data_IF_846732039823
#
_entry.id   IF_846732039823
#
_cell.length_a   1.000
_cell.length_b   1.000
_cell.length_c   1.000
_cell.angle_alpha   90.00
_cell.angle_beta   90.00
_cell.angle_gamma   90.00
#
_symmetry.space_group_name_H-M   'P 1'
#
loop_
_entity.id
_entity.type
_entity.pdbx_description
1 polymer ?
#
# COMPACT_ATOMS: atom_id res chain seq x y z
N UNK A 1 66.00 -8.27 -66.04
CA UNK A 1 64.70 -7.36 -65.23
C UNK A 1 63.45 -7.07 -65.39
N UNK A 2 62.90 -7.15 -64.52
CA UNK A 2 61.52 -7.47 -64.59
C UNK A 2 60.92 -8.73 -64.87
N UNK A 3 59.84 -8.72 -63.60
CA UNK A 3 59.06 -10.32 -62.56
C UNK A 3 59.49 -10.51 -61.34
N UNK A 4 59.89 -9.55 -60.28
CA UNK A 4 59.58 -9.76 -59.28
C UNK A 4 59.13 -8.72 -58.36
N UNK A 5 57.83 -8.29 -58.30
CA UNK A 5 57.43 -7.03 -57.54
C UNK A 5 56.13 -7.34 -57.58
N UNK A 6 55.31 -8.57 -58.36
CA UNK A 6 53.92 -8.73 -58.21
C UNK A 6 53.31 -9.51 -56.88
N UNK A 7 54.18 -9.71 -55.61
CA UNK A 7 53.43 -10.57 -54.69
C UNK A 7 53.53 -9.69 -52.98
N UNK A 8 53.08 -8.11 -53.54
CA UNK A 8 53.39 -7.66 -51.96
C UNK A 8 52.44 -6.61 -52.25
N UNK A 9 51.36 -6.96 -52.51
CA UNK A 9 50.26 -5.87 -52.54
C UNK A 9 48.47 -6.36 -52.37
N UNK A 10 48.38 -7.74 -52.19
CA UNK A 10 47.76 -8.39 -51.15
C UNK A 10 47.22 -8.54 -49.91
N UNK A 11 48.24 -7.65 -49.31
CA UNK A 11 48.18 -8.29 -47.34
C UNK A 11 47.59 -6.98 -46.90
N UNK A 12 47.35 -5.81 -47.46
CA UNK A 12 46.75 -4.39 -46.79
C UNK A 12 45.40 -3.61 -47.08
N UNK A 13 44.42 -4.59 -47.23
CA UNK A 13 42.69 -4.28 -47.71
C UNK A 13 42.36 -5.27 -46.65
N UNK A 14 42.72 -6.34 -45.71
CA UNK A 14 42.18 -6.79 -44.79
C UNK A 14 42.16 -6.35 -43.23
N UNK A 15 43.68 -5.63 -43.25
CA UNK A 15 43.28 -5.08 -42.01
C UNK A 15 42.40 -3.85 -41.55
N UNK A 16 42.54 -3.18 -42.51
CA UNK A 16 41.46 -1.48 -42.69
C UNK A 16 40.07 -1.95 -42.57
N UNK A 17 39.64 -3.03 -43.05
CA UNK A 17 38.13 -3.49 -42.74
C UNK A 17 37.60 -3.90 -41.60
N UNK A 18 38.84 -5.02 -40.58
CA UNK A 18 38.33 -5.23 -39.41
C UNK A 18 38.65 -3.86 -38.04
N UNK A 19 39.29 -2.95 -38.61
CA UNK A 19 39.57 -1.90 -37.63
C UNK A 19 37.67 -1.16 -37.20
N UNK A 20 36.87 -1.03 -38.44
CA UNK A 20 35.82 -0.26 -38.67
C UNK A 20 34.77 -1.24 -38.09
N UNK A 21 34.63 -2.32 -38.05
CA UNK A 21 33.78 -3.09 -37.64
C UNK A 21 33.73 -3.10 -35.96
N UNK A 22 35.07 -3.36 -35.59
CA UNK A 22 35.48 -3.90 -34.23
C UNK A 22 34.88 -2.52 -33.75
N UNK A 23 35.33 -0.64 -33.81
CA UNK A 23 34.47 0.45 -32.99
C UNK A 23 33.00 0.31 -33.42
N UNK A 24 32.56 -0.37 -34.66
CA UNK A 24 30.99 0.42 -34.41
C UNK A 24 30.12 -0.86 -33.89
N UNK A 25 30.92 -2.08 -33.97
CA UNK A 25 30.73 -3.71 -32.74
C UNK A 25 30.28 -2.80 -31.21
N UNK A 26 31.99 -2.16 -30.82
CA UNK A 26 32.16 -1.91 -29.56
C UNK A 26 31.06 -0.71 -29.14
N UNK A 27 30.58 0.36 -30.32
CA UNK A 27 29.26 1.33 -29.72
C UNK A 27 28.19 1.02 -29.95
N UNK A 28 27.81 -0.26 -30.54
CA UNK A 28 26.50 -0.98 -30.77
C UNK A 28 26.21 -1.90 -29.28
N UNK A 29 27.73 -2.06 -28.94
CA UNK A 29 27.80 -2.84 -27.63
C UNK A 29 27.09 -2.10 -26.54
N UNK A 30 27.88 -1.09 -26.54
CA UNK A 30 27.37 0.13 -25.51
C UNK A 30 26.27 0.97 -25.32
N UNK A 31 25.49 0.57 -26.86
CA UNK A 31 23.93 0.85 -27.00
C UNK A 31 23.03 0.23 -26.22
N UNK A 32 23.81 -1.41 -26.80
CA UNK A 32 22.79 -2.20 -26.00
C UNK A 32 22.46 -2.63 -24.84
N UNK A 33 23.73 -2.01 -24.11
CA UNK A 33 24.64 -2.27 -22.53
C UNK A 33 23.30 -1.02 -21.81
N UNK A 34 23.44 -0.41 -22.30
CA UNK A 34 22.83 1.02 -22.24
C UNK A 34 21.44 0.57 -22.22
N UNK A 35 20.75 0.22 -22.93
CA UNK A 35 19.17 0.14 -23.57
C UNK A 35 18.75 -1.23 -21.86
N UNK A 36 19.91 -1.96 -22.02
CA UNK A 36 19.30 -3.72 -20.90
C UNK A 36 19.91 -2.61 -19.78
N UNK A 37 20.27 -1.80 -19.57
CA UNK A 37 20.24 -1.25 -18.19
C UNK A 37 19.04 -0.47 -18.03
N UNK A 38 18.90 0.45 -18.76
CA UNK A 38 17.32 1.41 -19.28
C UNK A 38 16.02 0.26 -18.68
N UNK A 39 15.95 -0.88 -19.25
CA UNK A 39 14.83 -1.81 -19.33
C UNK A 39 14.79 -2.56 -18.49
N UNK A 40 16.31 -2.68 -17.47
CA UNK A 40 16.26 -2.95 -15.67
C UNK A 40 15.50 -1.99 -15.03
N UNK A 41 16.02 -0.77 -14.76
CA UNK A 41 15.69 -0.03 -14.25
C UNK A 41 13.89 0.68 -14.60
N UNK A 42 13.48 0.51 -15.59
CA UNK A 42 12.28 0.63 -15.97
C UNK A 42 11.32 -0.65 -15.48
N UNK A 43 11.82 -2.03 -15.37
CA UNK A 43 11.64 -3.12 -14.61
C UNK A 43 11.03 -3.04 -13.15
N UNK A 44 11.98 -2.51 -12.88
CA UNK A 44 12.01 -2.19 -11.40
C UNK A 44 11.32 -1.48 -10.52
N UNK A 45 11.32 -0.47 -11.59
CA UNK A 45 10.44 0.46 -10.92
C UNK A 45 8.29 0.24 -11.69
N UNK A 46 8.26 -0.38 -12.30
CA UNK A 46 7.19 -0.97 -12.84
C UNK A 46 6.99 -2.21 -11.88
N UNK A 47 7.73 -3.05 -11.23
CA UNK A 47 7.24 -3.60 -10.25
C UNK A 47 7.09 -3.33 -9.03
N UNK A 48 8.07 -2.02 -8.69
CA UNK A 48 7.55 -1.47 -7.56
C UNK A 48 6.54 -0.22 -7.62
N UNK A 49 5.80 0.16 -8.53
CA UNK A 49 4.67 0.46 -8.71
C UNK A 49 3.62 -0.69 -8.77
N UNK A 50 3.96 -2.08 -9.54
CA UNK A 50 2.75 -2.92 -9.16
C UNK A 50 2.81 -3.64 -7.93
N UNK A 51 3.73 -3.53 -6.90
CA UNK A 51 3.93 -3.87 -5.62
C UNK A 51 3.06 -2.92 -5.08
N UNK A 52 3.12 -1.85 -5.28
CA UNK A 52 2.59 -0.45 -4.82
C UNK A 52 0.51 -0.08 -4.46
N UNK A 53 0.36 -1.06 -6.19
CA UNK A 53 -0.66 -0.86 -6.20
C UNK A 53 -1.62 -2.57 -5.50
N UNK A 54 -0.67 -3.14 -5.90
CA UNK A 54 -0.90 -4.33 -5.26
C UNK A 54 -1.74 -4.19 -3.29
N UNK A 55 -0.64 -3.28 -2.67
CA UNK A 55 -0.80 -3.06 -1.42
C UNK A 55 -1.73 -2.04 -1.17
N UNK A 56 -2.34 -1.32 -2.27
CA UNK A 56 -3.75 -0.42 -1.96
C UNK A 56 -4.68 -0.93 -2.34
N UNK A 57 -4.74 -2.04 -3.28
CA UNK A 57 -6.01 -2.68 -3.24
C UNK A 57 -6.30 -3.43 -2.20
N UNK A 58 -5.20 -4.12 -1.43
CA UNK A 58 -5.51 -4.83 -0.35
C UNK A 58 -5.66 -4.13 0.86
N UNK A 59 -5.08 -2.88 1.24
CA UNK A 59 -5.88 -1.74 1.91
C UNK A 59 -7.29 -1.43 1.38
N UNK A 60 -7.34 -1.09 0.31
CA UNK A 60 -9.36 -0.95 0.53
C UNK A 60 -9.64 -1.98 0.72
N UNK A 61 -9.35 -3.42 0.33
CA UNK A 61 -10.36 -4.54 0.42
C UNK A 61 -10.86 -4.53 1.86
N UNK A 62 -9.56 -4.32 2.81
CA UNK A 62 -9.56 -4.62 4.41
C UNK A 62 -10.62 -3.39 4.48
N UNK A 63 -10.65 -2.23 4.14
CA UNK A 63 -11.59 -0.74 4.60
C UNK A 63 -12.69 -1.15 4.05
N UNK A 64 -12.94 -2.02 2.93
CA UNK A 64 -14.68 -1.70 2.37
C UNK A 64 -15.03 -3.37 3.21
N UNK A 65 -14.23 -4.35 3.50
CA UNK A 65 -14.58 -5.16 4.63
C UNK A 65 -15.04 -4.53 5.73
N UNK A 66 -14.60 -3.85 6.32
CA UNK A 66 -14.57 -3.66 7.59
C UNK A 66 -16.05 -2.26 7.92
N UNK A 67 -15.94 -1.56 6.59
CA UNK A 67 -17.25 -0.53 6.50
C UNK A 67 -18.55 -1.24 6.60
N UNK A 68 -18.19 -2.44 5.51
CA UNK A 68 -19.60 -3.29 5.38
C UNK A 68 -19.76 -3.97 6.50
N UNK A 69 -19.12 -4.18 7.23
CA UNK A 69 -19.32 -4.91 8.98
C UNK A 69 -19.95 -3.88 9.88
N UNK A 70 -19.47 -2.91 9.56
CA UNK A 70 -20.34 -1.76 10.70
C UNK A 70 -21.12 -1.68 10.38
N UNK A 71 -21.41 -1.06 9.03
CA UNK A 71 -22.97 -0.95 8.30
C UNK A 71 -24.17 -1.73 8.43
N UNK A 72 -23.77 -2.91 9.24
CA UNK A 72 -24.03 -4.04 9.51
C UNK A 72 -25.41 -3.22 11.06
N UNK A 73 -24.64 -3.18 11.68
CA UNK A 73 -24.81 -1.99 13.23
C UNK A 73 -25.49 -1.29 13.55
N UNK A 74 -26.61 -1.46 13.62
CA UNK A 74 -27.73 0.17 13.50
C UNK A 74 -27.37 0.88 14.53
N UNK A 75 -27.13 1.86 14.73
CA UNK A 75 -27.13 3.22 16.01
C UNK A 75 -28.48 2.69 17.17
N UNK A 76 -28.70 2.52 17.70
CA UNK A 76 -29.37 1.78 19.37
C UNK A 76 -29.95 3.20 19.07
N UNK A 77 -31.62 3.18 19.42
CA UNK A 77 -31.99 3.89 19.71
C UNK A 77 -31.86 4.68 21.55
N UNK A 78 -31.24 5.67 21.58
CA UNK A 78 -31.33 6.28 23.11
C UNK A 78 -32.11 7.47 23.36
N UNK A 79 -32.58 7.20 24.58
CA UNK A 79 -33.66 7.98 25.28
C UNK A 79 -32.92 9.91 25.36
N UNK A 80 -31.39 9.78 25.76
CA UNK A 80 -31.10 11.04 25.95
C UNK A 80 -30.43 11.15 24.77
N UNK A 81 -30.02 12.64 24.11
CA UNK A 81 -29.02 13.13 23.20
C UNK A 81 -28.11 12.69 23.45
N UNK A 82 -27.13 12.55 24.85
CA UNK A 82 -25.92 12.69 25.16
C UNK A 82 -25.10 11.52 25.08
N UNK A 83 -26.00 10.68 25.16
CA UNK A 83 -26.36 8.65 24.74
C UNK A 83 -25.58 8.30 23.04
N UNK A 84 -26.40 9.40 22.56
CA UNK A 84 -26.29 9.21 20.91
C UNK A 84 -25.28 10.47 20.18
N UNK A 85 -25.09 11.46 20.84
CA UNK A 85 -23.74 12.62 20.74
C UNK A 85 -22.95 11.60 20.79
N UNK A 86 -22.43 10.94 21.82
CA UNK A 86 -21.46 10.11 22.26
C UNK A 86 -21.54 8.93 21.43
N UNK A 87 -22.34 8.19 20.51
CA UNK A 87 -22.45 7.23 19.85
C UNK A 87 -22.02 7.38 18.80
N UNK A 88 -22.34 8.46 18.30
CA UNK A 88 -21.83 9.56 17.10
C UNK A 88 -20.61 9.43 16.82
N UNK A 89 -20.04 10.08 17.75
CA UNK A 89 -18.67 10.27 18.23
C UNK A 89 -17.60 9.06 17.59
N UNK A 90 -17.91 8.17 18.69
CA UNK A 90 -16.73 6.71 18.65
C UNK A 90 -17.46 6.41 17.41
N UNK A 91 -18.39 6.33 16.57
CA UNK A 91 -18.36 5.77 15.54
C UNK A 91 -17.65 6.71 14.22
N UNK A 92 -17.69 8.21 14.16
CA UNK A 92 -17.02 8.80 13.16
C UNK A 92 -14.97 8.69 14.02
N UNK A 93 -14.90 8.89 15.13
CA UNK A 93 -13.49 8.45 15.47
C UNK A 93 -13.13 7.31 14.92
N UNK A 94 -13.87 5.76 15.10
CA UNK A 94 -13.54 4.76 14.56
C UNK A 94 -13.36 4.59 13.02
N UNK A 95 -14.19 5.14 12.51
CA UNK A 95 -13.94 4.88 10.86
C UNK A 95 -12.83 5.90 10.47
N UNK A 96 -12.66 6.69 11.40
CA UNK A 96 -11.56 7.64 10.95
C UNK A 96 -10.01 6.70 11.18
N UNK A 97 -10.11 6.26 12.25
CA UNK A 97 -9.00 4.93 13.11
C UNK A 97 -8.62 3.99 11.31
N UNK A 98 -9.84 3.16 11.22
CA UNK A 98 -9.73 2.19 10.17
C UNK A 98 -9.50 2.86 8.30
N UNK A 99 -9.98 4.19 8.37
CA UNK A 99 -9.51 4.81 6.82
C UNK A 99 -8.05 5.39 6.80
N UNK A 100 -7.15 5.31 8.46
CA UNK A 100 -5.97 5.56 8.29
C UNK A 100 -5.27 4.67 8.79
N UNK A 101 -5.56 2.94 9.22
CA UNK A 101 -4.66 2.43 9.89
C UNK A 101 -4.71 1.03 9.43
N UNK A 102 -5.96 0.66 8.63
CA UNK A 102 -5.85 -0.41 7.82
C UNK A 102 -5.21 -1.18 7.07
N UNK A 103 -3.72 -0.48 7.05
CA UNK A 103 -2.43 -0.88 6.05
C UNK A 103 -1.57 -1.02 7.00
N UNK A 104 -2.23 -1.38 8.89
CA UNK A 104 -0.45 -1.20 9.57
C UNK A 104 -0.49 -2.81 10.20
N UNK A 105 0.49 -3.12 10.46
CA UNK A 105 0.61 -4.45 11.43
C UNK A 105 -0.66 -4.53 12.13
N UNK A 106 -1.01 -5.80 12.37
CA UNK A 106 -2.21 -6.31 13.49
C UNK A 106 -1.97 -5.65 14.41
N UNK A 107 -1.16 -5.50 15.43
CA UNK A 107 -0.53 -5.20 16.76
C UNK A 107 -0.53 -4.11 16.73
N UNK A 108 -0.10 -3.29 16.03
CA UNK A 108 -0.04 -1.92 16.27
C UNK A 108 -1.95 -1.04 16.10
N UNK A 109 -2.31 -2.02 14.89
CA UNK A 109 -3.45 -1.50 14.89
C UNK A 109 -4.85 -2.04 15.88
N UNK A 110 -4.44 -3.11 17.00
CA UNK A 110 -5.10 -3.47 17.62
C UNK A 110 -5.12 -2.61 18.87
N UNK A 111 -3.62 -2.36 19.30
CA UNK A 111 -3.59 -1.42 20.47
C UNK A 111 -3.86 0.11 20.18
N UNK A 112 -4.32 0.43 18.77
CA UNK A 112 -5.28 1.67 18.64
C UNK A 112 -6.57 1.49 19.15
N UNK A 113 -7.04 0.77 18.65
CA UNK A 113 -8.58 0.12 18.87
C UNK A 113 -8.97 0.17 20.30
N UNK A 114 -7.98 -0.62 21.12
CA UNK A 114 -7.81 -0.34 22.57
C UNK A 114 -7.62 1.01 23.51
N UNK A 115 -6.68 1.54 22.46
CA UNK A 115 -6.83 2.97 22.83
C UNK A 115 -7.89 4.03 22.68
N UNK A 116 -8.69 3.71 21.67
CA UNK A 116 -10.14 4.52 21.45
C UNK A 116 -11.00 3.92 22.37
N UNK A 117 -10.77 3.37 22.63
CA UNK A 117 -12.10 2.63 23.44
C UNK A 117 -11.82 2.97 25.18
N UNK A 118 -10.55 2.73 25.57
CA UNK A 118 -10.05 3.85 26.71
C UNK A 118 -10.48 4.99 27.08
N UNK A 119 -10.38 5.87 25.65
CA UNK A 119 -10.59 7.23 25.68
C UNK A 119 -11.92 7.00 26.00
N UNK A 120 -12.87 6.38 25.18
CA UNK A 120 -13.85 6.78 25.35
C UNK A 120 -14.90 6.33 26.64
N UNK A 121 -14.31 5.35 27.32
CA UNK A 121 -14.99 4.47 28.41
C UNK A 121 -14.32 5.50 29.27
N UNK A 122 -13.53 6.74 29.33
CA UNK A 122 -13.66 7.96 30.24
C UNK A 122 -14.47 8.73 30.33
N UNK A 123 -14.44 8.87 28.64
CA UNK A 123 -15.97 10.46 28.59
C UNK A 123 -17.36 9.66 28.99
N UNK A 124 -17.63 8.05 28.57
CA UNK A 124 -19.09 7.80 29.09
C UNK A 124 -18.66 7.66 30.84
N UNK A 125 -17.63 7.60 31.43
CA UNK A 125 -17.43 7.57 32.87
C UNK A 125 -17.88 9.22 33.53
N UNK A 126 -17.53 10.13 32.88
CA UNK A 126 -17.46 11.49 33.05
C UNK A 126 -18.91 11.91 32.56
N UNK A 127 -19.27 11.63 31.91
CA UNK A 127 -20.96 11.65 31.64
C UNK A 127 -21.83 11.09 32.31
N UNK A 128 -22.85 11.56 33.42
CA UNK A 128 -23.69 11.08 34.16
C UNK A 128 -25.24 10.15 32.82
N UNK A 129 -24.66 9.63 31.89
CA UNK A 129 -25.63 8.62 31.30
C UNK A 129 -26.45 8.19 32.40
N UNK A 130 -27.85 7.80 31.33
CA UNK A 130 -28.95 6.94 32.24
C UNK A 130 -28.44 5.65 31.93
N UNK A 131 -28.78 4.42 33.19
CA UNK A 131 -28.58 3.21 33.00
C UNK A 131 -28.60 2.45 31.84
N UNK A 132 -29.76 2.76 31.40
CA UNK A 132 -30.62 2.03 29.87
C UNK A 132 -29.64 2.15 28.68
N UNK A 133 -29.51 3.82 28.52
CA UNK A 133 -28.47 4.57 27.58
C UNK A 133 -27.28 3.81 27.83
N UNK A 134 -26.76 3.94 28.85
CA UNK A 134 -25.40 3.31 28.73
C UNK A 134 -24.90 1.91 28.67
N UNK A 135 -26.20 0.92 28.83
CA UNK A 135 -25.77 -0.35 28.50
C UNK A 135 -26.06 -0.86 27.03
N UNK A 136 -27.00 0.20 26.48
CA UNK A 136 -27.09 0.12 25.19
C UNK A 136 -26.15 0.91 24.35
N UNK A 137 -24.97 1.71 24.78
CA UNK A 137 -24.19 3.06 24.62
C UNK A 137 -22.92 1.69 24.66
N UNK A 138 -22.73 1.03 25.39
CA UNK A 138 -21.45 -0.46 25.74
C UNK A 138 -22.05 -1.09 24.83
N UNK A 139 -22.79 -1.75 24.69
CA UNK A 139 -23.44 -2.80 23.65
C UNK A 139 -22.87 -2.42 22.10
N UNK A 140 -23.27 -1.27 21.51
CA UNK A 140 -23.13 -0.36 20.32
C UNK A 140 -21.45 -0.52 20.12
N UNK A 141 -20.58 -0.09 20.84
CA UNK A 141 -19.23 0.10 20.85
C UNK A 141 -18.32 -1.23 20.86
N UNK A 142 -19.31 -2.56 21.68
CA UNK A 142 -18.47 -3.63 21.51
C UNK A 142 -18.74 -4.15 20.27
N UNK A 143 -19.90 -4.12 19.62
CA UNK A 143 -20.27 -4.66 18.82
C UNK A 143 -19.24 -3.86 17.61
N UNK A 144 -19.25 -2.65 17.41
CA UNK A 144 -18.47 -2.21 16.41
C UNK A 144 -17.18 -2.57 16.24
N UNK A 145 -16.54 -2.59 17.42
CA UNK A 145 -15.07 -2.69 17.55
C UNK A 145 -14.98 -4.38 17.22
N UNK A 146 -15.58 -5.03 17.49
CA UNK A 146 -15.46 -6.65 17.02
C UNK A 146 -16.22 -6.96 15.83
N UNK A 147 -16.55 -6.05 14.84
CA UNK A 147 -16.91 -5.75 13.69
C UNK A 147 -15.66 -5.75 12.81
N UNK A 148 -15.06 -4.47 13.46
CA UNK A 148 -13.83 -3.97 13.12
C UNK A 148 -12.32 -5.06 13.01
N UNK A 149 -12.50 -5.55 14.01
CA UNK A 149 -11.73 -7.56 14.24
C UNK A 149 -11.92 -7.95 13.59
N UNK A 150 -12.84 -8.93 13.35
CA UNK A 150 -12.78 -9.82 12.36
C UNK A 150 -13.12 -9.76 11.13
N UNK A 151 -13.26 -8.15 10.89
CA UNK A 151 -12.91 -7.58 9.44
C UNK A 151 -11.70 -7.69 9.03
N UNK A 152 -11.00 -7.59 9.77
CA UNK A 152 -9.60 -7.62 8.76
C UNK A 152 -8.70 -8.56 9.49
N UNK A 153 -8.54 -9.35 7.93
CA UNK A 153 -7.59 -10.15 8.17
C UNK A 153 -6.78 -10.58 8.35
#
# INVERSE_FOLDING_TARGET
MKKLFYLLFAGLAIASACQNTQQKDEKAAKEKANEAANAADASVAQQAASDSNAVNAVVAAIQSNIDHAMSKIAMPDFQKANARSLAEDFHKYLSKLVNTNSGKKANEYMDKLNDLKKEYDKKVAAEKLDPVDKKKLEKYITDMLSAVENANP
#
